data_IF_324317245546
#
_entry.id   IF_324317245546
#
_cell.length_a   1.000
_cell.length_b   1.000
_cell.length_c   1.000
_cell.angle_alpha   90.00
_cell.angle_beta   90.00
_cell.angle_gamma   90.00
#
_symmetry.space_group_name_H-M   'P 1'
#
loop_
_entity.id
_entity.type
_entity.pdbx_description
1 polymer ?
#
# COMPACT_ATOMS: atom_id res chain seq x y z
N UNK A 1 -16.17 -14.71 6.29
CA UNK A 1 -16.06 -13.74 7.52
C UNK A 1 -15.03 -14.87 8.32
N UNK A 2 -16.03 -16.06 9.05
CA UNK A 2 -14.49 -16.75 10.40
C UNK A 2 -13.27 -16.75 9.72
N UNK A 3 -13.04 -18.04 8.67
CA UNK A 3 -11.94 -18.22 8.39
C UNK A 3 -10.75 -16.76 8.38
N UNK A 4 -11.54 -15.41 7.64
CA UNK A 4 -10.84 -14.47 7.53
C UNK A 4 -9.99 -14.01 8.85
N UNK A 5 -10.83 -13.85 10.06
CA UNK A 5 -10.58 -13.54 10.91
C UNK A 5 -9.63 -14.03 12.31
N UNK A 6 -9.40 -15.35 11.83
CA UNK A 6 -8.70 -16.66 12.25
C UNK A 6 -7.81 -16.48 11.64
N UNK A 7 -7.52 -16.24 10.58
CA UNK A 7 -6.34 -15.82 9.66
C UNK A 7 -5.68 -14.80 9.93
N UNK A 8 -6.05 -13.61 10.09
CA UNK A 8 -6.00 -12.38 10.56
C UNK A 8 -5.39 -12.57 12.13
N UNK A 9 -5.75 -12.72 12.99
CA UNK A 9 -5.99 -13.07 14.33
C UNK A 9 -4.41 -13.97 14.67
N UNK A 10 -4.48 -14.62 13.69
CA UNK A 10 -3.30 -15.78 14.09
C UNK A 10 -1.44 -15.15 13.29
N UNK A 11 -2.00 -14.23 12.42
CA UNK A 11 -0.87 -13.37 11.67
C UNK A 11 -0.62 -12.12 13.10
N UNK A 12 0.78 -12.69 13.23
CA UNK A 12 1.18 -11.61 14.81
C UNK A 12 1.44 -9.83 13.84
N UNK A 13 1.65 -9.73 12.30
CA UNK A 13 2.19 -8.72 11.90
C UNK A 13 0.82 -7.73 11.95
N UNK A 14 -0.36 -8.12 11.67
CA UNK A 14 -1.15 -6.63 11.69
C UNK A 14 -1.34 -6.42 12.86
N UNK A 15 -1.15 -7.44 13.84
CA UNK A 15 -1.39 -7.10 15.60
C UNK A 15 -0.23 -6.05 16.06
N UNK A 16 0.46 -7.03 15.70
CA UNK A 16 1.73 -6.03 16.55
C UNK A 16 2.10 -4.63 15.59
N UNK A 17 1.92 -4.57 14.65
CA UNK A 17 2.30 -3.30 13.96
C UNK A 17 1.07 -2.18 13.96
N UNK A 18 -0.39 -2.75 14.57
CA UNK A 18 -1.27 -1.46 14.84
C UNK A 18 -1.05 -1.13 15.71
N UNK A 19 -0.67 -1.46 16.87
CA UNK A 19 0.09 -0.85 18.00
C UNK A 19 1.26 0.26 18.18
N UNK A 20 1.48 0.69 16.93
CA UNK A 20 2.62 1.49 16.50
C UNK A 20 2.24 2.64 15.33
N UNK A 21 2.32 3.50 15.65
CA UNK A 21 2.21 4.99 14.55
C UNK A 21 2.88 4.28 13.40
N UNK A 22 3.02 3.96 12.91
CA UNK A 22 4.07 3.65 11.55
C UNK A 22 3.20 4.12 10.26
N UNK A 23 3.81 4.70 9.53
CA UNK A 23 2.99 5.26 7.81
C UNK A 23 2.68 4.22 7.79
N UNK A 24 3.53 2.85 7.53
CA UNK A 24 2.82 1.46 6.57
C UNK A 24 1.55 1.25 7.56
N UNK A 25 1.20 1.25 8.53
CA UNK A 25 -0.16 1.26 9.18
C UNK A 25 -1.17 2.00 9.04
N UNK A 26 -0.50 2.90 9.02
CA UNK A 26 -1.74 4.14 8.95
C UNK A 26 -1.84 4.01 7.04
N UNK A 27 -1.08 3.66 6.14
CA UNK A 27 -1.17 3.76 4.55
C UNK A 27 -2.42 2.29 4.53
N UNK A 28 -2.27 1.38 5.41
CA UNK A 28 -2.87 0.07 5.33
C UNK A 28 -4.15 0.10 5.36
N UNK A 29 -5.00 0.95 6.25
CA UNK A 29 -5.99 1.61 6.81
C UNK A 29 -6.85 2.73 5.51
N UNK A 30 -5.80 3.22 4.82
CA UNK A 30 -6.33 4.30 3.90
C UNK A 30 -6.77 3.26 2.67
N UNK A 31 -5.93 2.10 2.14
CA UNK A 31 -5.49 1.24 1.14
C UNK A 31 -6.82 0.42 1.48
N UNK A 32 -7.28 -0.30 2.27
CA UNK A 32 -8.19 -1.30 2.98
C UNK A 32 -9.11 -0.15 2.58
N UNK A 33 -9.64 0.97 2.96
CA UNK A 33 -11.04 2.28 2.75
C UNK A 33 -11.01 2.14 1.29
N UNK A 34 -9.86 2.32 0.54
CA UNK A 34 -9.54 2.63 -1.12
C UNK A 34 -10.31 1.02 -1.76
N UNK A 35 -10.04 -0.13 -1.01
CA UNK A 35 -10.81 -1.73 -1.88
C UNK A 35 -11.95 -1.76 -1.73
N UNK A 36 -12.53 -1.07 -0.63
CA UNK A 36 -14.32 -0.80 -0.11
C UNK A 36 -14.67 0.06 -0.94
N UNK A 37 -14.33 0.80 -1.53
CA UNK A 37 -15.18 2.05 -2.23
C UNK A 37 -15.01 1.19 -3.56
N UNK A 38 -13.57 0.29 -3.75
CA UNK A 38 -13.29 -0.06 -4.95
C UNK A 38 -14.68 -1.28 -5.40
N UNK A 39 -14.92 -2.09 -4.83
CA UNK A 39 -15.77 -3.23 -4.52
C UNK A 39 -17.31 -2.55 -4.31
N UNK A 40 -17.52 -1.33 -4.19
CA UNK A 40 -18.71 -0.77 -4.29
C UNK A 40 -18.82 -0.09 -5.44
N UNK A 41 -17.94 0.16 -5.90
CA UNK A 41 -18.12 0.53 -7.74
C UNK A 41 -17.57 2.30 -7.22
N UNK A 42 -17.27 2.83 -6.24
CA UNK A 42 -17.36 4.39 -5.71
C UNK A 42 -15.63 4.43 -6.79
N UNK A 43 -15.43 4.06 -8.00
CA UNK A 43 -13.85 4.13 -8.36
C UNK A 43 -13.24 5.58 -8.11
N UNK A 44 -13.79 6.96 -7.83
CA UNK A 44 -13.33 8.13 -7.86
C UNK A 44 -12.56 8.18 -6.46
N UNK A 45 -13.82 7.51 -5.20
CA UNK A 45 -13.13 7.84 -4.06
C UNK A 45 -11.94 6.88 -3.55
N UNK A 46 -11.85 5.54 -4.50
CA UNK A 46 -10.68 4.72 -4.66
C UNK A 46 -9.27 5.20 -4.82
N UNK A 47 -9.42 6.39 -6.09
CA UNK A 47 -8.60 6.72 -6.28
C UNK A 47 -7.73 8.03 -5.45
N UNK A 48 -8.76 8.53 -5.12
CA UNK A 48 -8.36 9.59 -4.27
C UNK A 48 -7.71 8.73 -2.62
N UNK A 49 -8.03 7.67 -1.91
CA UNK A 49 -7.88 7.47 -1.37
C UNK A 49 -6.65 6.89 -1.28
N UNK A 50 -6.12 6.06 -2.01
CA UNK A 50 -4.87 5.21 -2.92
C UNK A 50 -4.14 6.69 -3.31
N UNK A 51 -4.39 7.79 -3.76
CA UNK A 51 -3.60 8.79 -3.84
C UNK A 51 -3.03 9.27 -2.73
N UNK A 52 -3.44 9.64 -1.50
CA UNK A 52 -3.45 10.02 -0.10
C UNK A 52 -2.48 9.16 0.51
N UNK A 53 -2.90 7.77 0.26
CA UNK A 53 -1.58 6.92 1.15
C UNK A 53 -0.50 6.68 0.05
N UNK A 54 -0.44 7.21 -0.72
CA UNK A 54 0.93 7.15 -1.55
C UNK A 54 1.52 8.49 -1.55
N UNK A 55 1.04 9.65 -1.26
CA UNK A 55 2.00 10.96 -0.79
C UNK A 55 1.85 11.21 0.09
N UNK A 56 1.19 10.70 1.36
CA UNK A 56 1.32 11.03 2.96
C UNK A 56 2.12 10.19 3.40
N UNK A 57 2.12 9.12 3.37
CA UNK A 57 2.42 7.90 4.23
C UNK A 57 3.11 6.46 3.17
N UNK A 58 3.59 6.44 2.01
CA UNK A 58 3.54 5.57 1.37
C UNK A 58 4.15 5.74 -0.15
N UNK A 59 5.22 5.99 -0.73
CA UNK A 59 5.06 6.06 -2.33
C UNK A 59 5.37 4.99 -2.84
N UNK A 60 5.39 3.71 -2.13
CA UNK A 60 5.54 2.58 -2.81
C UNK A 60 3.85 2.14 -3.22
N UNK A 61 3.26 3.02 -2.47
CA UNK A 61 1.25 2.13 -2.64
C UNK A 61 1.22 2.60 -4.39
N UNK A 62 1.73 3.27 -5.14
CA UNK A 62 1.77 4.00 -6.26
C UNK A 62 1.90 2.89 -7.53
N UNK A 63 2.56 1.68 -6.68
CA UNK A 63 2.96 0.54 -7.54
C UNK A 63 1.43 -0.55 -7.51
N UNK A 64 0.39 -0.22 -6.38
CA UNK A 64 -0.52 -0.82 -6.64
C UNK A 64 -2.14 0.28 -6.86
N UNK A 65 -1.74 1.64 -7.05
CA UNK A 65 -2.37 2.31 -7.65
C UNK A 65 -2.82 2.14 -9.23
N UNK A 66 -1.38 2.36 -9.37
CA UNK A 66 -1.06 2.10 -11.24
C UNK A 66 -2.12 1.45 -12.05
N UNK A 67 -1.72 -0.12 -11.21
CA UNK A 67 -2.49 -1.27 -11.81
C UNK A 67 -4.23 -0.61 -12.02
N UNK A 68 -4.36 -0.81 -10.62
CA UNK A 68 -5.96 -0.53 -10.50
C UNK A 68 -6.62 0.73 -11.15
N UNK A 69 -5.53 1.92 -11.58
CA UNK A 69 -6.01 2.97 -11.86
C UNK A 69 -6.51 2.97 -13.68
N UNK A 70 -5.23 1.88 -13.71
CA UNK A 70 -5.07 1.37 -15.50
C UNK A 70 -6.74 -0.21 -15.53
N UNK A 71 -7.04 -0.84 -14.55
CA UNK A 71 -8.03 -1.41 -14.70
C UNK A 71 -9.35 -0.59 -14.89
N UNK A 72 -9.56 0.26 -14.21
CA UNK A 72 -10.32 1.42 -13.89
C UNK A 72 -11.29 1.88 -15.24
N UNK A 73 -9.57 2.53 -15.94
CA UNK A 73 -9.41 2.83 -17.13
C UNK A 73 -10.54 1.82 -18.43
N UNK A 74 -9.34 1.07 -18.68
CA UNK A 74 -9.88 0.13 -19.67
C UNK A 74 -11.32 -0.44 -19.39
N UNK A 75 -11.88 -0.93 -18.12
CA UNK A 75 -13.24 -0.91 -17.69
C UNK A 75 -13.81 0.20 -18.00
N UNK A 76 -13.21 0.86 -18.54
CA UNK A 76 -14.58 2.51 -18.60
C UNK A 76 -15.38 2.80 -17.34
N UNK A 77 -15.29 2.50 -16.38
CA UNK A 77 -15.68 2.53 -15.05
C UNK A 77 -15.36 4.09 -14.97
N UNK A 78 -14.36 4.88 -15.31
CA UNK A 78 -13.42 6.39 -15.24
C UNK A 78 -13.49 6.60 -16.89
N UNK A 79 -13.66 8.38 -16.72
CA UNK A 79 -13.57 9.31 -17.96
C UNK A 79 -11.90 9.39 -17.45
N UNK A 80 -11.40 9.44 -18.22
CA UNK A 80 -9.50 9.68 -18.15
C UNK A 80 -9.38 11.01 -17.45
N UNK A 81 -10.36 12.55 -18.06
CA UNK A 81 -9.73 13.42 -17.53
C UNK A 81 -10.70 13.86 -16.40
N UNK A 82 -11.66 13.35 -16.14
CA UNK A 82 -12.35 13.42 -14.61
C UNK A 82 -11.20 12.97 -13.65
N UNK A 83 -10.98 11.46 -14.26
CA UNK A 83 -10.10 10.47 -13.16
C UNK A 83 -8.95 11.41 -13.01
N UNK A 84 -7.85 11.63 -13.59
CA UNK A 84 -6.85 12.62 -13.72
C UNK A 84 -7.16 14.40 -12.85
N UNK A 85 -7.95 14.54 -13.21
CA UNK A 85 -8.68 15.92 -12.61
C UNK A 85 -8.46 15.74 -10.47
N UNK A 86 -9.49 14.48 -10.41
CA UNK A 86 -9.59 13.99 -9.33
C UNK A 86 -7.71 13.90 -8.87
N UNK A 87 -7.57 13.05 -9.39
CA UNK A 87 -6.32 12.64 -8.70
C UNK A 87 -5.21 13.92 -8.93
N UNK A 88 -5.42 14.45 -9.38
CA UNK A 88 -4.32 16.09 -9.16
C UNK A 88 -4.88 17.07 -8.13
N UNK A 89 -5.93 16.83 -7.94
CA UNK A 89 -7.26 17.96 -7.14
C UNK A 89 -6.42 17.28 -5.63
N UNK A 90 -6.94 15.87 -5.71
CA UNK A 90 -6.47 15.23 -4.01
C UNK A 90 -4.34 15.30 -3.80
N UNK A 91 -3.88 14.88 -5.13
CA UNK A 91 -2.56 14.93 -4.69
C UNK A 91 -2.43 16.47 -4.22
N UNK A 92 -2.65 17.51 -4.99
CA UNK A 92 -1.64 19.02 -4.36
C UNK A 92 -2.69 18.90 -2.81
N UNK A 93 -3.84 18.52 -2.55
CA UNK A 93 -4.16 18.86 -1.03
C UNK A 93 -3.41 18.00 -0.49
N UNK A 94 -3.23 17.07 -0.59
CA UNK A 94 -1.88 15.65 0.16
C UNK A 94 -0.74 16.05 0.58
N UNK A 95 -0.34 16.78 -1.00
CA UNK A 95 1.33 17.69 -0.87
C UNK A 95 1.07 18.61 0.36
N UNK A 96 0.28 19.74 0.04
CA UNK A 96 -0.03 20.52 0.64
C UNK A 96 0.07 20.49 2.19
N UNK A 97 -0.88 19.17 2.31
CA UNK A 97 -1.41 19.10 3.87
C UNK A 97 0.14 18.49 5.01
N UNK A 98 0.83 17.08 3.70
CA UNK A 98 2.04 16.93 4.41
C UNK A 98 3.71 17.91 4.50
N UNK A 99 3.57 19.02 3.40
CA UNK A 99 3.72 20.01 3.17
C UNK A 99 3.96 21.01 4.96
N UNK A 100 2.44 21.08 5.14
CA UNK A 100 2.47 22.07 6.39
C UNK A 100 2.54 21.63 7.85
N UNK A 101 1.91 20.11 8.04
CA UNK A 101 2.21 19.60 8.89
C UNK A 101 3.67 19.28 9.72
N UNK A 102 4.58 18.49 8.57
CA UNK A 102 5.44 18.00 8.50
C UNK A 102 6.98 18.77 9.03
N UNK A 103 6.63 19.89 8.53
CA UNK A 103 7.43 21.38 8.57
C UNK A 103 7.48 21.71 9.81
N UNK A 104 6.36 21.43 10.18
CA UNK A 104 6.36 22.44 11.71
C UNK A 104 6.90 21.16 12.55
N UNK A 105 6.76 19.46 12.49
CA UNK A 105 7.78 18.95 13.17
C UNK A 105 9.07 18.59 13.07
N UNK A 106 9.71 19.37 11.44
CA UNK A 106 10.85 18.78 10.93
C UNK A 106 11.94 20.20 11.39
N UNK A 107 10.38 21.51 11.76
CA UNK A 107 11.52 23.17 11.62
C UNK A 107 12.21 22.94 10.31
N UNK A 108 11.56 22.52 9.46
CA UNK A 108 11.96 23.08 8.02
C UNK A 108 11.17 22.30 6.78
N UNK A 109 11.07 23.32 6.05
CA UNK A 109 9.97 22.76 4.31
C UNK A 109 10.57 21.60 3.93
N UNK A 110 9.98 20.62 4.14
CA UNK A 110 9.84 19.07 4.11
C UNK A 110 8.99 18.16 3.09
N UNK A 111 9.07 17.73 2.55
CA UNK A 111 7.82 16.71 1.95
C UNK A 111 8.98 15.18 2.33
N UNK A 112 8.54 14.59 3.22
CA UNK A 112 9.24 13.21 3.68
C UNK A 112 9.27 12.00 2.51
N UNK A 113 8.03 11.30 2.22
CA UNK A 113 8.00 10.29 1.15
C UNK A 113 8.87 11.05 -0.41
N UNK A 114 8.83 12.48 -0.73
CA UNK A 114 9.58 12.86 -1.15
C UNK A 114 11.42 12.85 -1.19
N UNK A 115 11.44 13.19 -0.10
CA UNK A 115 13.07 12.95 0.09
C UNK A 115 13.14 11.38 0.29
N UNK A 116 12.81 9.94 0.65
CA UNK A 116 12.96 8.91 0.71
C UNK A 116 12.66 8.54 -0.77
N UNK A 117 11.80 9.10 -1.72
CA UNK A 117 12.21 8.55 -3.10
C UNK A 117 13.12 8.85 -3.88
N UNK A 118 13.72 9.80 -3.68
CA UNK A 118 14.86 10.76 -4.01
C UNK A 118 15.94 10.22 -3.76
N UNK A 119 15.94 9.67 -2.43
CA UNK A 119 16.90 8.99 -1.53
C UNK A 119 17.35 7.27 -1.87
N UNK A 120 16.37 6.79 -2.42
CA UNK A 120 16.65 5.29 -2.51
C UNK A 120 16.34 5.39 -3.76
N UNK A 121 15.53 5.80 -5.00
CA UNK A 121 15.03 5.66 -5.97
C UNK A 121 16.02 6.24 -7.43
N UNK A 122 16.19 7.32 -7.08
CA UNK A 122 17.09 8.72 -7.93
C UNK A 122 19.00 8.40 -7.50
N UNK A 123 19.05 8.54 -6.08
CA UNK A 123 20.34 8.10 -6.11
C UNK A 123 20.93 6.73 -5.50
N UNK A 124 19.79 5.90 -5.47
CA UNK A 124 20.03 4.42 -5.81
C UNK A 124 20.77 3.58 -4.47
N UNK A 125 19.89 4.64 -3.64
CA UNK A 125 20.95 4.14 -1.94
C UNK A 125 20.03 3.24 -1.01
N UNK A 126 19.36 2.64 -1.50
CA UNK A 126 18.66 1.69 -0.98
C UNK A 126 19.08 0.54 -0.58
N UNK A 127 20.40 0.38 -0.95
CA UNK A 127 20.85 -0.89 -0.75
C UNK A 127 21.95 -0.40 1.15
N UNK A 128 21.64 0.89 1.30
CA UNK A 128 22.11 1.35 2.33
C UNK A 128 21.01 0.70 3.74
N UNK A 129 20.00 0.17 3.29
CA UNK A 129 19.32 -0.68 4.51
C UNK A 129 19.08 -1.78 4.62
N UNK A 130 20.62 -2.26 4.29
CA UNK A 130 20.75 -3.74 4.51
C UNK A 130 20.48 -4.56 2.80
N UNK A 131 21.05 -5.39 2.28
CA UNK A 131 20.81 -6.65 1.19
C UNK A 131 20.86 -7.84 2.14
N UNK A 132 19.56 -8.59 1.56
CA UNK A 132 19.52 -9.92 1.98
C UNK A 132 19.36 -10.80 0.63
N UNK A 133 19.71 -12.06 0.68
CA UNK A 133 20.17 -12.87 -0.59
C UNK A 133 18.65 -13.48 -1.27
N UNK A 134 18.61 -13.70 -2.54
CA UNK A 134 17.32 -13.87 -3.25
C UNK A 134 16.22 -14.94 -2.01
N UNK A 135 16.91 -16.20 -1.81
CA UNK A 135 16.68 -17.31 -0.70
C UNK A 135 16.26 -16.56 0.50
N UNK A 136 16.90 -16.02 1.09
CA UNK A 136 16.29 -15.62 2.57
C UNK A 136 14.87 -14.77 2.45
N UNK A 137 14.30 -14.71 1.75
CA UNK A 137 13.01 -13.97 1.76
C UNK A 137 11.93 -15.24 1.65
N UNK A 138 12.28 -16.46 0.94
CA UNK A 138 11.60 -17.52 0.94
C UNK A 138 11.89 -18.24 2.07
N UNK A 139 13.00 -18.38 2.36
CA UNK A 139 13.62 -18.97 3.86
C UNK A 139 13.09 -18.59 5.14
N UNK A 140 13.52 -17.57 4.94
CA UNK A 140 13.21 -16.76 6.69
C UNK A 140 12.10 -15.61 6.85
N UNK A 141 11.89 -14.48 5.75
CA UNK A 141 11.08 -13.26 5.46
C UNK A 141 9.27 -14.03 5.89
N UNK A 142 9.06 -15.12 4.78
CA UNK A 142 7.88 -15.37 4.46
C UNK A 142 7.64 -16.39 5.79
N UNK A 143 8.14 -17.24 6.56
CA UNK A 143 8.11 -18.54 7.41
C UNK A 143 7.64 -17.68 8.71
N UNK A 144 8.70 -16.14 8.90
CA UNK A 144 8.47 -15.55 9.72
C UNK A 144 7.19 -14.63 9.79
N UNK A 145 7.19 -13.82 8.58
CA UNK A 145 6.08 -12.91 8.56
C UNK A 145 4.50 -13.40 8.61
N UNK A 146 4.15 -14.61 8.10
CA UNK A 146 3.06 -15.18 7.70
C UNK A 146 2.89 -16.57 9.06
N UNK A 147 3.69 -17.15 9.51
CA UNK A 147 3.56 -17.81 10.57
C UNK A 147 3.08 -19.25 9.78
N UNK A 148 1.60 -19.92 10.85
CA UNK A 148 1.00 -20.95 10.24
C UNK A 148 0.21 -20.32 8.84
N UNK A 149 0.08 -19.43 9.00
CA UNK A 149 -0.94 -18.60 7.46
C UNK A 149 0.26 -19.53 6.47
N UNK A 150 1.73 -19.30 6.47
CA UNK A 150 2.40 -19.75 5.02
C UNK A 150 2.02 -21.15 4.67
N UNK A 151 2.18 -22.44 5.38
CA UNK A 151 1.65 -23.75 4.90
C UNK A 151 0.30 -23.46 4.51
N UNK A 152 -0.45 -23.01 5.44
CA UNK A 152 -2.22 -22.57 4.78
C UNK A 152 -2.26 -22.23 3.72
N UNK A 153 -1.58 -21.06 3.32
CA UNK A 153 -2.04 -20.77 1.87
C UNK A 153 -1.17 -21.19 0.45
N UNK A 154 -0.12 -21.87 1.10
CA UNK A 154 0.55 -23.04 0.18
C UNK A 154 -0.79 -24.17 -0.28
N UNK A 155 -1.19 -25.03 1.08
CA UNK A 155 -2.46 -25.79 0.76
C UNK A 155 -3.59 -25.40 0.08
N UNK A 156 -3.60 -24.36 0.46
CA UNK A 156 -5.03 -23.29 -0.66
C UNK A 156 -4.83 -22.91 -1.59
N UNK A 157 -3.44 -22.69 -2.36
CA UNK A 157 -3.44 -22.58 -3.90
C UNK A 157 -3.13 -23.88 -4.42
N UNK A 158 -2.69 -25.16 -4.00
CA UNK A 158 -3.03 -26.84 -4.31
C UNK A 158 -4.42 -27.54 -4.34
N UNK A 159 -5.20 -26.70 -3.29
CA UNK A 159 -6.18 -27.42 -2.99
C UNK A 159 -7.87 -26.14 -3.59
N UNK A 160 -7.43 -25.15 -4.70
CA UNK A 160 -8.36 -24.00 -4.80
C UNK A 160 -8.35 -25.38 -6.61
N UNK A 161 -9.78 -25.37 -6.75
CA UNK A 161 -10.16 -25.24 -7.64
C UNK A 161 -10.13 -24.37 -8.64
N UNK A 162 -10.72 -23.13 -8.46
CA UNK A 162 -10.46 -21.80 -9.35
C UNK A 162 -9.14 -21.75 -9.83
N UNK A 163 -8.57 -22.12 -9.41
CA UNK A 163 -6.71 -21.79 -9.83
C UNK A 163 -6.20 -23.29 -10.70
N UNK A 164 -6.48 -24.36 -10.64
CA UNK A 164 -6.72 -25.28 -11.18
C UNK A 164 -7.07 -25.77 -13.06
N UNK A 165 -6.74 -24.92 -13.35
CA UNK A 165 -7.25 -24.64 -15.31
C UNK A 165 -5.76 -25.20 -15.68
#
# INVERSE_FOLDING_TARGET
EAFFVILTVLQFHLLFYSTRPLPNILALGLVNMAYGYWLEGSCYRTLQFLVVATLIFRCDVLLLACPIGLQLLLTRSISLWKGIKYCIVTALFSVGLTLVVDSVMWRRIVWPEFEVLWFNSVLNRSSEWGVSPFHWYFTSALPRSLLVAYPLSMAGLLLDRRTSA
#
